data_IF_845930421161
#
_entry.id   IF_845930421161
#
_cell.length_a   1.000
_cell.length_b   1.000
_cell.length_c   1.000
_cell.angle_alpha   90.00
_cell.angle_beta   90.00
_cell.angle_gamma   90.00
#
_symmetry.space_group_name_H-M   'P 1'
#
loop_
_entity.id
_entity.type
_entity.pdbx_description
1 polymer ?
#
# COMPACT_ATOMS: atom_id res chain seq x y z
N UNK A 1 7.67 11.54 -8.18
CA UNK A 1 7.52 11.47 -6.75
C UNK A 1 6.73 10.09 -6.71
N UNK A 2 7.22 8.71 -6.11
CA UNK A 2 6.74 7.65 -5.96
C UNK A 2 5.86 7.56 -4.99
N UNK A 3 4.51 7.42 -4.84
CA UNK A 3 3.57 7.62 -3.43
C UNK A 3 3.74 5.84 -3.53
N UNK A 4 3.59 6.04 -1.75
CA UNK A 4 4.06 4.13 -0.90
C UNK A 4 3.34 4.46 0.28
N UNK A 5 2.44 3.54 0.50
CA UNK A 5 1.33 2.91 0.77
C UNK A 5 2.11 1.49 1.68
N UNK A 6 2.17 1.96 3.65
CA UNK A 6 2.34 0.37 3.89
C UNK A 6 1.34 -0.39 4.64
N UNK A 7 0.90 -1.69 4.65
CA UNK A 7 0.21 -2.64 5.38
C UNK A 7 1.32 -3.60 6.18
N UNK A 8 1.40 -3.17 7.43
CA UNK A 8 2.01 -3.90 9.14
C UNK A 8 1.56 -3.75 10.07
N UNK A 9 1.43 -4.95 10.94
CA UNK A 9 0.95 -4.70 11.73
C UNK A 9 1.61 -4.20 13.05
N UNK A 10 2.89 -3.76 13.10
CA UNK A 10 3.97 -3.13 13.74
C UNK A 10 3.75 -1.36 13.77
N UNK A 11 3.02 -0.95 14.57
CA UNK A 11 3.43 0.46 14.47
C UNK A 11 4.57 0.83 14.94
N UNK A 12 5.73 0.42 15.21
CA UNK A 12 7.11 0.90 15.22
C UNK A 12 8.09 0.40 14.06
N UNK A 13 7.28 -0.87 12.87
CA UNK A 13 7.44 -0.60 11.67
C UNK A 13 7.29 -0.27 11.09
N UNK A 14 6.08 0.23 10.92
CA UNK A 14 5.26 1.48 10.11
C UNK A 14 6.02 3.09 10.32
N UNK A 15 6.59 3.14 11.49
CA UNK A 15 7.27 4.74 11.35
C UNK A 15 8.49 4.49 11.04
N UNK A 16 9.18 3.47 11.60
CA UNK A 16 10.86 3.10 10.91
C UNK A 16 10.86 3.93 9.66
N UNK A 17 9.74 3.06 8.59
CA UNK A 17 9.35 2.66 7.00
C UNK A 17 8.92 4.38 6.50
N UNK A 18 8.14 4.93 6.60
CA UNK A 18 7.73 6.13 7.00
C UNK A 18 8.92 7.24 7.05
N UNK A 19 10.12 7.10 8.35
CA UNK A 19 10.75 8.11 8.39
C UNK A 19 12.00 7.42 6.98
N UNK A 20 12.11 6.01 6.72
CA UNK A 20 13.16 5.90 5.80
C UNK A 20 12.70 6.31 4.35
N UNK A 21 11.42 6.70 4.10
CA UNK A 21 10.54 6.91 2.94
C UNK A 21 10.73 8.61 2.64
N UNK A 22 10.56 9.21 3.92
CA UNK A 22 10.75 10.51 3.90
C UNK A 22 12.24 11.31 3.85
N UNK A 23 13.21 10.38 4.07
CA UNK A 23 14.67 10.56 4.00
C UNK A 23 14.97 10.14 2.09
N UNK A 24 14.36 9.56 1.52
CA UNK A 24 14.42 9.11 0.36
C UNK A 24 14.48 9.48 -0.93
N UNK A 25 14.94 10.98 -1.29
CA UNK A 25 14.39 11.44 -2.93
C UNK A 25 13.55 10.73 -3.54
N UNK A 26 12.53 11.49 -4.51
CA UNK A 26 11.52 11.26 -4.83
C UNK A 26 10.56 9.96 -4.07
N UNK A 27 10.53 9.21 -3.06
CA UNK A 27 9.49 8.67 -2.47
C UNK A 27 8.40 9.57 -1.74
N UNK A 28 7.38 9.16 -1.63
CA UNK A 28 6.20 10.04 -0.65
C UNK A 28 5.56 9.08 0.16
N UNK A 29 5.62 9.19 1.68
CA UNK A 29 4.44 8.17 2.34
C UNK A 29 2.93 8.75 2.33
N UNK A 30 2.23 7.67 1.71
CA UNK A 30 1.05 8.32 1.15
C UNK A 30 -0.17 7.61 2.36
N UNK A 31 0.11 6.85 3.19
CA UNK A 31 -0.34 5.97 4.85
C UNK A 31 -0.17 4.65 4.81
N UNK A 32 -0.41 4.53 5.92
CA UNK A 32 -0.75 2.91 6.80
C UNK A 32 -1.42 2.35 7.15
N UNK A 33 -1.21 0.90 7.03
CA UNK A 33 -2.96 0.55 7.92
C UNK A 33 -2.43 -0.95 8.91
N UNK A 34 -2.77 -1.51 9.43
CA UNK A 34 -2.31 -2.45 10.59
C UNK A 34 -2.75 -3.93 10.11
N UNK A 35 -3.79 -3.83 8.78
CA UNK A 35 -4.01 -5.18 8.06
C UNK A 35 -5.14 -4.81 6.62
N UNK A 36 -5.51 -5.14 5.91
CA UNK A 36 -5.98 -5.18 4.91
C UNK A 36 -7.53 -4.64 4.76
N UNK A 37 -8.64 -4.70 5.83
CA UNK A 37 -9.71 -4.93 6.05
C UNK A 37 -10.63 -3.66 5.41
N UNK A 38 -9.61 -2.32 4.82
CA UNK A 38 -9.98 -1.15 4.44
C UNK A 38 -9.52 -1.28 2.96
N UNK A 39 -8.56 -2.03 2.20
CA UNK A 39 -8.12 -2.11 1.00
C UNK A 39 -8.04 -1.32 -0.06
N UNK A 40 -9.36 -1.25 0.03
CA UNK A 40 -10.17 -0.65 -1.62
C UNK A 40 -9.59 0.88 -1.19
N UNK A 41 -10.40 1.11 -0.26
CA UNK A 41 -10.45 2.54 0.18
C UNK A 41 -9.48 3.11 0.10
N UNK A 42 -8.38 2.50 1.17
CA UNK A 42 -6.75 2.67 1.00
C UNK A 42 -6.67 3.37 -0.09
N UNK A 43 -6.67 2.54 -1.51
CA UNK A 43 -6.44 2.38 -2.55
C UNK A 43 -6.58 3.69 -3.33
N UNK A 44 -8.25 3.76 -3.48
CA UNK A 44 -8.67 4.74 -3.74
C UNK A 44 -8.37 5.91 -3.47
N UNK A 45 -8.20 6.36 -2.37
CA UNK A 45 -8.28 7.90 -1.45
C UNK A 45 -6.48 8.18 -1.39
N UNK A 46 -5.56 7.29 -1.59
CA UNK A 46 -3.96 7.49 -1.37
C UNK A 46 -3.64 7.43 -3.04
N UNK A 47 -4.22 6.28 -3.92
CA UNK A 47 -3.67 6.39 -5.17
C UNK A 47 -2.17 6.11 -5.58
N UNK A 48 -1.95 5.25 -4.27
CA UNK A 48 -0.32 4.46 -4.64
C UNK A 48 0.44 4.24 -5.72
N UNK A 49 1.65 4.28 -5.69
CA UNK A 49 2.26 3.75 -7.07
C UNK A 49 3.17 2.28 -6.72
N UNK A 50 3.34 2.22 -5.32
CA UNK A 50 3.98 0.79 -4.39
C UNK A 50 2.84 0.61 -3.44
N UNK A 51 3.01 -0.25 -2.94
CA UNK A 51 2.44 -1.12 -1.95
C UNK A 51 3.71 -1.73 -1.19
N UNK A 52 3.67 -1.48 0.53
CA UNK A 52 4.76 -2.35 0.99
C UNK A 52 3.48 -3.20 1.98
N UNK A 53 3.90 -4.83 1.78
CA UNK A 53 2.88 -5.54 2.37
C UNK A 53 3.26 -6.51 3.57
N UNK A 54 3.29 -6.52 4.39
CA UNK A 54 3.48 -7.33 5.67
C UNK A 54 2.69 -8.56 4.92
N UNK A 55 3.30 -9.98 5.51
CA UNK A 55 3.02 -11.44 4.61
C UNK A 55 3.02 -12.03 5.94
N UNK A 56 3.32 -11.63 7.41
CA UNK A 56 2.40 -12.05 8.76
C UNK A 56 1.43 -11.04 9.30
N UNK A 57 0.60 -10.66 9.45
CA UNK A 57 -0.35 -10.03 9.81
C UNK A 57 -1.26 -10.79 10.10
N UNK A 58 -2.16 -10.71 11.51
CA UNK A 58 -3.02 -10.83 12.04
C UNK A 58 -4.41 -10.93 11.97
N UNK A 59 -5.29 -11.62 11.51
CA UNK A 59 -6.57 -11.32 10.71
C UNK A 59 -6.85 -11.27 9.46
N UNK A 60 -5.83 -10.72 8.83
CA UNK A 60 -5.56 -10.42 7.19
C UNK A 60 -4.54 -10.99 6.77
N UNK A 61 -4.63 -12.07 5.63
CA UNK A 61 -3.13 -12.89 5.23
C UNK A 61 -2.61 -11.57 4.36
N UNK A 62 -1.12 -11.11 4.46
CA UNK A 62 -0.68 -9.87 3.03
C UNK A 62 -0.88 -10.68 1.76
N UNK A 63 -0.93 -12.13 1.62
CA UNK A 63 -1.44 -12.63 -0.08
C UNK A 63 -2.89 -12.12 -0.56
N UNK A 64 -3.50 -12.86 0.44
CA UNK A 64 -4.83 -12.02 0.47
C UNK A 64 -5.18 -10.56 -0.03
N UNK A 65 -4.56 -9.86 0.70
CA UNK A 65 -4.12 -8.07 0.09
C UNK A 65 -3.32 -8.08 -0.98
N UNK A 66 -2.23 -8.67 -1.33
CA UNK A 66 -1.97 -8.67 -2.25
C UNK A 66 -3.14 -9.22 -3.98
N UNK A 67 -3.88 -10.23 -3.97
CA UNK A 67 -4.78 -10.85 -4.00
C UNK A 67 -5.77 -9.39 -4.67
N UNK A 68 -6.27 -8.56 -3.62
CA UNK A 68 -7.15 -7.60 -3.44
C UNK A 68 -7.48 -6.68 -4.58
N UNK A 69 -5.81 -6.37 -4.22
CA UNK A 69 -5.20 -5.40 -4.61
C UNK A 69 -5.14 -5.29 -6.35
N UNK A 70 -4.80 -6.46 -6.78
CA UNK A 70 -4.55 -7.17 -7.88
C UNK A 70 -5.74 -7.22 -9.05
N UNK A 71 -7.20 -7.59 -8.18
CA UNK A 71 -8.43 -7.68 -8.60
C UNK A 71 -9.05 -6.31 -8.88
N UNK A 72 -8.94 -5.85 -7.98
CA UNK A 72 -9.05 -4.13 -7.84
C UNK A 72 -8.29 -3.37 -8.73
N UNK A 73 -7.44 -3.49 -9.51
CA UNK A 73 -6.81 -2.69 -10.81
C UNK A 73 -7.41 -3.29 -11.87
N UNK A 74 -7.35 -4.96 -11.67
CA UNK A 74 -7.81 -5.61 -13.02
C UNK A 74 -9.68 -5.34 -13.50
N UNK A 75 -10.24 -4.83 -11.90
CA UNK A 75 -11.44 -4.20 -12.52
C UNK A 75 -11.79 -3.04 -12.77
N UNK A 76 -10.27 -2.25 -12.68
CA UNK A 76 -10.85 -1.01 -13.08
C UNK A 76 -9.59 -0.55 -14.27
N UNK A 77 -10.19 -1.36 -15.28
CA UNK A 77 -9.10 -1.41 -16.57
C UNK A 77 -8.79 0.03 -16.98
N UNK A 78 -9.27 1.19 -16.87
CA UNK A 78 -8.83 2.88 -16.78
C UNK A 78 -7.53 3.18 -15.95
N UNK A 79 -7.55 2.30 -14.79
CA UNK A 79 -5.91 2.95 -13.93
C UNK A 79 -4.71 2.57 -14.63
N UNK A 80 -4.88 1.85 -15.90
CA UNK A 80 -3.01 1.60 -16.47
C UNK A 80 -3.08 2.67 -17.83
N UNK A 81 -4.54 3.27 -18.10
CA UNK A 81 -4.23 3.98 -19.53
C UNK A 81 -3.67 5.17 -19.07
N UNK A 82 -3.08 5.57 -18.13
CA UNK A 82 -2.16 6.99 -17.99
C UNK A 82 -0.93 6.61 -17.90
N UNK A 83 -0.20 5.01 -17.64
CA UNK A 83 1.18 4.68 -17.35
C UNK A 83 1.70 3.99 -17.64
N UNK A 84 2.27 4.34 -18.99
CA UNK A 84 3.39 4.04 -20.28
C UNK A 84 3.52 5.48 -20.72
#
# INVERSE_FOLDING_TARGET
MIKVFIYDDSDARKESLKTLLEFTDNMEFVGSAGNCSQITSDIENTNPDVVLMDIEMPLADGIEGVRQIKLFFSAHKGYHANRL
#
